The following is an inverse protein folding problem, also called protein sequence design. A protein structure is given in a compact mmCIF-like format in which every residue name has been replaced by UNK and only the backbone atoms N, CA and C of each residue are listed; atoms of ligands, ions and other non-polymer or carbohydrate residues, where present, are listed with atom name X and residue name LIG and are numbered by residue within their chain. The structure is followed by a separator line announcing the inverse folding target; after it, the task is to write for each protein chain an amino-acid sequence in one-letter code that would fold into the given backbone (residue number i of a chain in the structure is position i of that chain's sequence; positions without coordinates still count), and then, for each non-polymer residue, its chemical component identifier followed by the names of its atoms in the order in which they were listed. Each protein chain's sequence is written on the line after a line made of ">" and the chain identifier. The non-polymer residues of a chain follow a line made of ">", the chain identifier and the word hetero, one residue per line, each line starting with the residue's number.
data_IF_825353090610
#
_entry.id   IF_825353090610
#
_cell.length_a   1.000
_cell.length_b   1.000
_cell.length_c   1.000
_cell.angle_alpha   90.00
_cell.angle_beta   90.00
_cell.angle_gamma   90.00
#
_symmetry.space_group_name_H-M   'P 1'
#
loop_
_entity.id
_entity.type
_entity.pdbx_description
1 polymer ?
#
# COMPACT_ATOMS: atom_id res chain seq x y z
N UNK A 1 16.91 -15.88 21.28
CA UNK A 1 15.42 -15.30 20.62
C UNK A 1 14.34 -16.35 21.46
N UNK A 2 13.48 -16.17 21.83
CA UNK A 2 12.52 -17.16 22.37
C UNK A 2 10.99 -17.52 21.53
N UNK A 3 10.64 -18.56 21.80
CA UNK A 3 9.72 -18.80 21.06
C UNK A 3 8.79 -18.07 21.03
N UNK A 4 7.85 -17.90 19.90
CA UNK A 4 6.34 -17.51 19.84
C UNK A 4 5.63 -17.84 21.29
N UNK A 5 5.61 -19.50 21.08
CA UNK A 5 4.82 -20.23 21.76
C UNK A 5 4.91 -19.78 23.04
N UNK A 6 5.67 -19.16 24.05
CA UNK A 6 5.45 -18.73 25.21
C UNK A 6 5.11 -17.39 25.87
N UNK A 7 4.59 -16.88 24.86
CA UNK A 7 3.70 -15.49 24.56
C UNK A 7 2.18 -16.03 24.30
N UNK A 8 1.97 -17.13 23.77
CA UNK A 8 0.59 -16.94 23.75
C UNK A 8 0.02 -17.67 24.91
N UNK A 9 0.90 -18.68 25.46
CA UNK A 9 0.59 -18.88 27.04
C UNK A 9 -0.02 -17.97 27.90
N UNK A 10 1.20 -16.77 28.10
CA UNK A 10 1.19 -15.90 29.19
C UNK A 10 -0.16 -15.18 29.05
N UNK A 11 -0.85 -15.06 27.52
CA UNK A 11 -1.65 -13.62 26.99
C UNK A 11 -2.88 -15.03 27.66
N UNK A 12 -3.05 -16.30 27.47
CA UNK A 12 -4.38 -17.14 28.16
C UNK A 12 -4.63 -17.10 29.12
N UNK A 13 -3.11 -16.73 30.14
CA UNK A 13 -3.62 -16.96 31.70
C UNK A 13 -3.46 -15.72 32.19
N UNK A 14 -3.63 -14.39 31.77
CA UNK A 14 -4.18 -13.06 31.80
C UNK A 14 -5.16 -12.87 31.10
N UNK A 15 -5.59 -13.15 30.53
CA UNK A 15 -7.19 -13.06 29.88
C UNK A 15 -8.21 -13.94 30.99
N UNK A 16 -7.75 -15.31 31.44
CA UNK A 16 -8.63 -15.85 32.62
C UNK A 16 -8.70 -15.98 34.00
N UNK A 17 -8.23 -14.66 34.44
CA UNK A 17 -7.87 -13.86 35.93
C UNK A 17 -8.77 -12.52 35.61
N UNK A 18 -8.88 -12.19 34.45
CA UNK A 18 -9.97 -10.77 34.26
C UNK A 18 -10.88 -10.88 33.66
N UNK A 19 -11.34 -11.64 34.22
CA UNK A 19 -13.32 -11.71 34.08
C UNK A 19 -13.90 -11.67 35.21
N UNK A 20 -14.61 -10.31 35.07
CA UNK A 20 -15.58 -9.89 36.36
C UNK A 20 -16.80 -10.50 36.47
N UNK A 21 -17.11 -11.08 37.42
CA UNK A 21 -18.25 -11.87 37.63
C UNK A 21 -19.35 -10.93 37.91
N UNK A 22 -20.26 -10.90 36.86
CA UNK A 22 -21.45 -10.33 36.97
C UNK A 22 -22.87 -11.42 37.03
N UNK A 23 -22.63 -11.09 38.46
CA UNK A 23 -23.75 -11.76 39.40
C UNK A 23 -25.16 -10.68 38.76
N UNK A 24 -25.93 -11.25 37.90
CA UNK A 24 -27.28 -11.14 37.77
C UNK A 24 -28.29 -11.85 39.02
N UNK A 25 -28.47 -10.77 40.24
CA UNK A 25 -29.56 -10.98 40.83
C UNK A 25 -30.78 -10.54 40.42
N UNK A 26 -31.84 -11.54 40.60
CA UNK A 26 -32.90 -11.34 40.16
C UNK A 26 -33.28 -10.65 41.72
N UNK A 27 -33.93 -10.22 41.60
CA UNK A 27 -34.86 -9.48 42.56
C UNK A 27 -36.52 -10.27 43.22
N UNK A 28 -36.43 -11.06 44.11
CA UNK A 28 -37.81 -11.60 44.40
C UNK A 28 -39.32 -10.54 44.95
N UNK A 29 -40.33 -11.00 44.95
CA UNK A 29 -41.38 -10.00 44.78
C UNK A 29 -41.91 -9.37 46.43
N UNK A 30 -42.10 -8.12 46.32
CA UNK A 30 -43.40 -7.70 47.30
C UNK A 30 -42.86 -6.26 47.48
N UNK A 31 -44.07 -5.68 47.13
CA UNK A 31 -44.43 -4.49 48.14
C UNK A 31 -44.67 -3.15 47.43
N UNK A 32 -45.51 -2.22 47.27
CA UNK A 32 -46.38 -1.74 46.19
C UNK A 32 -45.88 0.13 46.12
N UNK A 33 -46.01 0.63 44.69
CA UNK A 33 -45.74 1.91 44.39
C UNK A 33 -45.27 3.16 44.82
N UNK A 34 -44.45 3.66 44.27
CA UNK A 34 -44.09 4.63 44.02
C UNK A 34 -44.07 5.36 42.84
N UNK A 35 -44.33 6.78 42.34
CA UNK A 35 -44.86 7.53 41.07
C UNK A 35 -43.56 7.30 40.16
N UNK A 36 -44.45 7.51 38.51
CA UNK A 36 -43.77 7.90 37.77
C UNK A 36 -43.22 9.22 37.82
N UNK A 37 -42.51 9.38 37.34
CA UNK A 37 -42.74 11.33 36.47
C UNK A 37 -42.08 11.16 35.28
N UNK A 38 -42.71 12.20 34.08
CA UNK A 38 -43.37 12.02 33.04
C UNK A 38 -41.90 12.16 32.02
N UNK A 39 -42.13 11.52 30.84
CA UNK A 39 -40.94 11.40 29.83
C UNK A 39 -41.48 12.52 29.20
N UNK A 40 -41.11 14.28 28.82
CA UNK A 40 -41.49 14.95 28.13
C UNK A 40 -40.95 16.21 28.58
N UNK A 41 -39.22 16.15 28.56
CA UNK A 41 -38.63 17.24 28.10
C UNK A 41 -37.41 17.40 27.72
N UNK A 42 -36.77 17.98 26.87
CA UNK A 42 -35.36 18.12 26.53
C UNK A 42 -34.49 17.26 25.65
N UNK A 43 -35.15 18.20 24.76
CA UNK A 43 -34.57 18.28 23.23
C UNK A 43 -34.55 19.81 23.25
N UNK A 44 -32.93 20.54 23.31
CA UNK A 44 -32.75 21.48 23.18
C UNK A 44 -30.90 21.81 23.24
N UNK A 45 -29.98 21.68 22.13
CA UNK A 45 -28.85 22.46 21.49
C UNK A 45 -28.07 22.92 23.25
N UNK A 46 -27.17 23.18 23.22
CA UNK A 46 -25.85 23.69 23.48
C UNK A 46 -24.72 22.60 23.02
N UNK A 47 -23.53 22.61 22.49
CA UNK A 47 -22.23 22.26 22.36
C UNK A 47 -21.26 22.63 22.82
N UNK A 48 -19.96 22.32 23.65
CA UNK A 48 -19.22 23.06 24.43
C UNK A 48 -17.76 23.67 23.55
N UNK A 49 -17.54 25.16 23.64
CA UNK A 49 -16.91 25.63 23.52
C UNK A 49 -15.26 25.44 23.89
N UNK A 50 -14.34 25.36 22.75
CA UNK A 50 -12.67 25.37 23.52
C UNK A 50 -11.96 27.06 23.55
N UNK A 51 -11.41 26.90 24.76
CA UNK A 51 -10.57 28.27 25.09
C UNK A 51 -9.99 28.71 23.69
N UNK A 52 -9.65 30.33 23.92
CA UNK A 52 -8.65 30.53 23.17
C UNK A 52 -7.69 31.22 23.61
N UNK A 53 -6.00 30.86 23.39
CA UNK A 53 -5.12 31.63 23.75
C UNK A 53 -4.27 32.95 22.77
N UNK A 54 -4.25 33.66 23.25
CA UNK A 54 -3.57 34.86 22.40
C UNK A 54 -2.77 35.43 23.47
N UNK A 55 -1.76 35.80 22.75
CA UNK A 55 -0.46 36.86 23.26
C UNK A 55 0.44 36.87 24.65
N UNK A 56 1.78 37.13 24.68
CA UNK A 56 2.41 37.58 25.05
C UNK A 56 3.30 38.12 25.89
N UNK A 57 4.80 37.56 25.89
CA UNK A 57 5.75 38.65 27.02
C UNK A 57 5.53 39.06 28.03
N UNK A 58 6.92 38.89 28.78
CA UNK A 58 8.31 39.15 28.68
C UNK A 58 9.26 38.54 29.26
N UNK A 59 10.20 38.78 29.29
CA UNK A 59 11.78 38.13 29.53
C UNK A 59 12.44 38.70 30.74
N UNK A 60 13.66 37.76 31.41
CA UNK A 60 15.15 38.05 32.02
C UNK A 60 14.13 38.12 33.46
N UNK A 61 15.88 37.74 34.02
CA UNK A 61 16.73 37.62 35.10
C UNK A 61 16.28 37.98 36.35
N UNK A 62 15.95 36.90 37.77
CA UNK A 62 17.66 36.89 38.09
C UNK A 62 17.18 36.01 39.81
N UNK A 63 18.31 35.23 39.97
CA UNK A 63 18.36 34.46 41.64
C UNK A 63 18.03 33.46 41.96
N UNK A 64 18.70 32.60 42.32
CA UNK A 64 19.05 31.82 43.89
C UNK A 64 18.04 31.28 44.29
N UNK A 65 18.82 29.63 44.47
CA UNK A 65 18.88 28.53 45.49
C UNK A 65 17.63 28.22 46.19
N UNK A 66 16.81 26.83 46.16
CA UNK A 66 16.82 26.00 47.06
C UNK A 66 16.68 24.37 46.88
N UNK A 67 17.72 23.53 47.38
CA UNK A 67 17.52 22.28 47.42
C UNK A 67 16.35 21.98 46.88
N UNK A 68 16.85 20.47 46.38
CA UNK A 68 16.43 18.90 46.42
C UNK A 68 15.92 18.11 44.92
N UNK A 69 16.80 17.12 44.95
CA UNK A 69 16.78 15.78 44.14
C UNK A 69 16.64 16.08 43.10
N UNK A 70 17.81 16.01 41.82
CA UNK A 70 17.57 15.57 40.60
C UNK A 70 18.55 14.24 40.52
N UNK A 71 18.15 13.06 39.92
CA UNK A 71 18.51 11.84 39.71
C UNK A 71 19.80 12.12 38.48
N UNK A 72 20.90 12.06 38.51
CA UNK A 72 21.85 12.19 37.34
C UNK A 72 22.56 10.75 36.79
N UNK A 73 22.28 10.35 35.87
CA UNK A 73 22.36 9.07 35.47
C UNK A 73 23.56 9.79 34.59
N UNK A 74 24.97 8.81 35.25
CA UNK A 74 26.62 8.95 34.48
C UNK A 74 26.56 7.67 33.52
N UNK A 75 26.45 8.09 32.32
CA UNK A 75 27.19 7.34 31.44
C UNK A 75 29.14 7.38 31.05
N UNK A 76 29.20 6.41 32.08
CA UNK A 76 31.21 6.25 31.56
C UNK A 76 31.55 5.69 30.10
N UNK A 77 32.10 6.53 29.07
CA UNK A 77 32.92 6.34 28.42
C UNK A 77 33.72 5.46 28.56
N UNK A 78 33.94 4.30 28.13
CA UNK A 78 35.62 3.29 28.00
C UNK A 78 35.83 3.77 27.00
N UNK A 79 37.29 4.34 26.33
CA UNK A 79 37.81 4.71 24.91
C UNK A 79 38.57 3.80 25.64
N UNK A 80 38.50 2.47 23.99
CA UNK A 80 39.72 1.09 24.24
C UNK A 80 40.44 1.86 22.59
N UNK A 81 41.73 2.08 23.32
CA UNK A 81 42.62 2.32 22.56
C UNK A 81 43.22 1.07 22.03
N UNK A 82 42.77 1.04 20.46
CA UNK A 82 43.96 -0.25 19.75
C UNK A 82 45.01 0.26 19.35
N UNK A 83 46.47 0.03 19.90
CA UNK A 83 47.35 0.71 19.26
C UNK A 83 47.56 -0.48 18.03
N UNK A 84 47.91 0.16 16.68
CA UNK A 84 48.60 -0.45 15.99
C UNK A 84 49.86 -0.14 15.79
N UNK A 85 50.93 -1.28 15.50
CA UNK A 85 51.69 -1.04 15.37
C UNK A 85 52.35 -0.90 13.81
N UNK A 86 53.51 0.16 13.00
CA UNK A 86 53.54 0.04 11.91
C UNK A 86 54.69 -0.74 11.30
N UNK A 87 54.24 -1.73 10.12
CA UNK A 87 55.85 -2.16 9.83
C UNK A 87 55.51 -2.41 7.96
N UNK A 88 56.49 -0.99 8.00
CA UNK A 88 56.33 -0.43 6.67
C UNK A 88 56.57 -1.40 5.36
N UNK A 89 55.52 -1.61 4.20
CA UNK A 89 56.00 -1.75 2.83
C UNK A 89 55.75 -0.74 1.75
N UNK A 90 56.66 -0.28 1.60
CA UNK A 90 56.82 1.05 0.49
C UNK A 90 56.13 0.28 -0.84
N UNK A 91 55.37 1.24 -1.37
CA UNK A 91 54.32 1.33 -2.24
C UNK A 91 55.22 1.45 -3.84
N UNK A 92 54.78 0.39 -4.72
CA UNK A 92 54.87 0.90 -6.10
C UNK A 92 54.40 1.19 -6.88
N UNK A 93 54.42 1.89 -8.29
CA UNK A 93 53.25 2.28 -8.52
C UNK A 93 52.85 1.59 -9.46
N UNK A 94 51.40 0.95 -9.83
CA UNK A 94 51.06 0.18 -10.89
C UNK A 94 51.27 0.91 -12.47
N UNK A 95 51.25 0.01 -13.11
CA UNK A 95 51.84 -0.32 -14.62
C UNK A 95 50.35 0.22 -15.63
N UNK A 96 50.49 0.12 -16.67
CA UNK A 96 49.78 1.43 -17.65
C UNK A 96 48.50 -0.26 -17.80
N UNK A 97 47.27 0.44 -17.99
CA UNK A 97 46.35 -0.53 -17.51
C UNK A 97 45.64 -0.77 -19.17
N UNK A 98 45.45 -2.33 -19.65
CA UNK A 98 44.92 -2.79 -20.58
C UNK A 98 43.64 -2.83 -21.32
N UNK A 99 43.18 -2.09 -22.74
CA UNK A 99 41.94 -1.75 -22.84
C UNK A 99 41.24 -3.27 -22.74
N UNK A 100 40.22 -3.29 -22.22
CA UNK A 100 39.39 -4.31 -21.73
C UNK A 100 38.51 -5.12 -22.78
N UNK A 101 38.00 -6.07 -23.43
CA UNK A 101 37.22 -6.37 -24.03
C UNK A 101 35.58 -5.78 -23.86
N UNK A 102 35.07 -5.38 -25.08
CA UNK A 102 33.87 -4.90 -24.87
C UNK A 102 32.91 -6.20 -24.68
N UNK A 103 32.18 -5.94 -23.66
CA UNK A 103 31.22 -6.83 -22.66
C UNK A 103 30.17 -6.37 -23.00
N UNK A 104 29.22 -7.44 -23.05
CA UNK A 104 27.54 -7.07 -23.53
C UNK A 104 26.83 -6.48 -21.88
N UNK A 105 26.62 -5.43 -22.41
CA UNK A 105 25.66 -4.37 -21.08
C UNK A 105 24.54 -5.28 -20.82
N UNK A 106 24.74 -6.65 -19.90
CA UNK A 106 23.38 -7.29 -19.25
C UNK A 106 23.79 -6.48 -17.85
N UNK A 107 22.69 -5.88 -17.36
CA UNK A 107 22.20 -4.78 -16.38
C UNK A 107 22.48 -5.24 -14.95
N UNK A 108 23.69 -4.97 -14.19
CA UNK A 108 24.61 -5.61 -13.51
C UNK A 108 24.53 -4.11 -12.23
N UNK A 109 23.19 -4.17 -11.81
CA UNK A 109 23.69 -3.86 -9.88
C UNK A 109 23.52 -2.30 -9.22
N UNK A 110 22.92 -1.42 -10.34
CA UNK A 110 22.96 0.03 -9.63
C UNK A 110 21.37 -0.24 -8.96
N UNK A 111 21.09 -0.27 -7.19
CA UNK A 111 19.76 -0.69 -6.97
C UNK A 111 18.93 1.16 -7.14
N UNK A 112 18.38 0.66 -8.25
CA UNK A 112 17.50 1.63 -9.01
C UNK A 112 16.10 1.26 -7.97
N UNK A 113 16.02 2.36 -7.03
CA UNK A 113 14.65 2.35 -5.76
C UNK A 113 13.75 2.42 -7.23
N UNK A 114 12.81 1.12 -6.90
CA UNK A 114 11.55 0.61 -7.16
C UNK A 114 10.62 1.25 -6.19
N UNK A 115 9.55 1.59 -6.11
CA UNK A 115 8.42 1.68 -5.63
C UNK A 115 7.66 0.71 -5.34
N UNK A 116 7.21 -0.08 -4.04
CA UNK A 116 6.81 -1.11 -3.61
C UNK A 116 5.46 -0.74 -4.03
N UNK A 117 5.15 -2.46 -5.27
CA UNK A 117 3.79 -2.18 -5.41
C UNK A 117 2.96 -2.84 -4.28
N UNK A 118 2.20 -1.71 -3.88
CA UNK A 118 1.66 -2.12 -2.92
C UNK A 118 0.16 -2.75 -2.87
N UNK A 119 -0.41 -2.67 -4.03
CA UNK A 119 -1.22 -4.45 -4.46
C UNK A 119 -0.74 -5.68 -3.88
N UNK A 120 0.14 -5.93 -4.17
CA UNK A 120 1.01 -7.09 -3.92
C UNK A 120 1.25 -7.59 -2.83
N UNK A 121 1.22 -6.44 -1.68
CA UNK A 121 1.23 -6.81 -0.16
C UNK A 121 0.41 -7.96 1.01
N UNK A 122 1.06 -8.50 1.54
CA UNK A 122 0.14 -9.63 2.16
C UNK A 122 -1.26 -8.86 2.82
N UNK A 123 -2.28 -9.68 2.63
CA UNK A 123 -2.80 -8.79 4.21
C UNK A 123 -2.69 -8.72 5.42
N UNK A 124 -3.21 -7.63 6.09
CA UNK A 124 -2.27 -7.45 7.48
C UNK A 124 -3.28 -8.51 8.52
N UNK A 125 -2.14 -9.13 9.48
CA UNK A 125 -2.44 -10.64 10.26
C UNK A 125 -3.67 -9.73 11.47
N UNK A 126 -4.02 -8.57 11.52
CA UNK A 126 -5.34 -7.98 11.66
C UNK A 126 -6.84 -8.65 10.82
N UNK A 127 -6.68 -8.76 10.16
CA UNK A 127 -7.68 -8.80 9.06
C UNK A 127 -7.61 -10.36 9.02
N UNK A 128 -8.39 -10.94 9.78
CA UNK A 128 -8.88 -12.32 9.47
C UNK A 128 -10.43 -12.88 8.77
N UNK A 129 -9.73 -13.88 8.14
CA UNK A 129 -11.15 -14.45 7.37
C UNK A 129 -12.16 -14.99 8.46
N UNK A 130 -13.17 -14.78 8.12
CA UNK A 130 -14.27 -15.15 8.94
C UNK A 130 -15.58 -16.37 8.06
N UNK A 131 -15.79 -17.48 8.72
CA UNK A 131 -16.52 -18.13 7.84
C UNK A 131 -18.64 -18.25 8.82
N UNK A 132 -19.54 -18.37 8.48
CA UNK A 132 -20.82 -18.51 8.90
C UNK A 132 -20.68 -19.53 9.33
N UNK A 133 -20.47 -20.46 9.03
CA UNK A 133 -20.62 -22.03 9.22
C UNK A 133 -19.91 -22.23 10.53
N UNK A 134 -18.45 -21.28 10.27
CA UNK A 134 -17.51 -22.06 11.62
C UNK A 134 -17.85 -21.27 13.02
N UNK A 135 -18.66 -20.10 12.64
CA UNK A 135 -19.08 -19.48 13.72
C UNK A 135 -20.45 -20.06 14.66
N UNK A 136 -21.96 -20.92 13.80
CA UNK A 136 -22.51 -21.40 13.69
C UNK A 136 -22.05 -22.74 14.51
N UNK A 137 -21.21 -23.43 14.04
CA UNK A 137 -20.61 -24.63 15.09
C UNK A 137 -20.25 -24.36 16.00
N UNK A 138 -19.22 -23.42 16.22
CA UNK A 138 -18.61 -22.87 17.71
C UNK A 138 -19.38 -22.61 18.45
N UNK A 139 -20.45 -21.76 17.88
CA UNK A 139 -21.81 -21.38 18.89
C UNK A 139 -22.56 -22.64 19.49
N UNK A 140 -23.23 -23.35 18.40
CA UNK A 140 -23.78 -24.60 19.04
C UNK A 140 -23.27 -25.53 19.73
N UNK A 141 -21.99 -25.49 19.66
CA UNK A 141 -21.03 -26.18 20.55
C UNK A 141 -21.15 -25.72 22.19
N UNK A 142 -20.31 -24.24 22.07
CA UNK A 142 -20.40 -23.99 23.76
C UNK A 142 -22.07 -23.89 24.09
N UNK A 143 -23.06 -23.71 23.27
CA UNK A 143 -24.52 -23.90 23.74
C UNK A 143 -24.80 -25.40 24.02
N UNK A 144 -24.32 -26.22 23.73
CA UNK A 144 -24.86 -27.20 24.02
C UNK A 144 -24.35 -27.59 25.48
N UNK A 145 -22.20 -27.42 25.51
CA UNK A 145 -21.69 -27.71 26.59
C UNK A 145 -22.58 -26.81 27.79
N UNK A 146 -23.20 -25.47 27.49
CA UNK A 146 -23.81 -25.11 28.96
C UNK A 146 -24.92 -25.60 28.88
N UNK A 147 -25.70 -26.29 28.13
CA UNK A 147 -26.69 -27.06 28.64
C UNK A 147 -26.66 -28.22 29.01
N UNK A 148 -25.06 -28.93 28.70
CA UNK A 148 -24.94 -30.17 30.16
C UNK A 148 -24.44 -30.07 31.30
N UNK A 149 -23.64 -28.47 31.07
CA UNK A 149 -23.25 -28.49 32.64
C UNK A 149 -24.60 -28.09 33.65
N UNK A 150 -25.92 -27.36 33.29
CA UNK A 150 -27.15 -26.87 33.72
C UNK A 150 -27.42 -28.54 33.70
N UNK A 151 -26.85 -29.74 33.32
CA UNK A 151 -27.84 -31.10 33.36
C UNK A 151 -29.22 -31.18 32.83
N UNK A 152 -28.90 -30.70 31.55
CA UNK A 152 -30.11 -30.56 30.28
C UNK A 152 -29.95 -31.38 29.31
N UNK A 153 -30.22 -32.50 28.95
CA UNK A 153 -30.47 -33.09 28.20
C UNK A 153 -30.19 -32.45 26.94
N UNK A 154 -29.39 -32.80 25.76
CA UNK A 154 -29.53 -32.31 24.68
C UNK A 154 -28.45 -32.16 23.56
N UNK A 155 -29.16 -33.12 22.59
CA UNK A 155 -28.61 -33.84 21.77
C UNK A 155 -29.20 -33.83 20.60
N UNK A 156 -30.02 -32.74 20.21
CA UNK A 156 -31.13 -32.72 18.61
C UNK A 156 -30.19 -31.74 17.96
N UNK A 157 -28.99 -31.87 18.34
CA UNK A 157 -27.96 -30.52 17.00
C UNK A 157 -27.79 -31.03 15.83
N UNK A 158 -28.14 -32.15 15.04
CA UNK A 158 -27.99 -32.50 13.76
C UNK A 158 -29.28 -32.47 13.44
N UNK A 159 -30.59 -32.38 14.27
CA UNK A 159 -31.92 -32.00 13.71
C UNK A 159 -32.54 -31.09 12.74
N UNK A 160 -32.48 -30.98 12.09
CA UNK A 160 -33.16 -29.79 10.65
C UNK A 160 -34.07 -28.96 11.26
N UNK A 161 -34.99 -29.59 12.15
CA UNK A 161 -35.83 -28.81 12.79
C UNK A 161 -35.22 -28.25 14.36
N UNK A 162 -34.55 -27.72 14.43
CA UNK A 162 -33.69 -27.52 16.02
C UNK A 162 -34.11 -26.22 16.15
N UNK A 163 -34.57 -25.41 16.96
CA UNK A 163 -34.94 -24.15 17.28
C UNK A 163 -33.95 -23.19 17.15
N UNK A 164 -32.89 -24.29 18.26
CA UNK A 164 -31.56 -23.50 18.64
C UNK A 164 -30.54 -23.11 17.21
N UNK A 165 -30.56 -23.85 16.31
CA UNK A 165 -29.69 -23.51 15.26
C UNK A 165 -30.15 -22.42 14.40
N UNK A 166 -31.51 -21.90 14.54
CA UNK A 166 -32.12 -20.74 14.03
C UNK A 166 -32.12 -19.89 14.71
N UNK A 167 -32.03 -19.70 15.68
CA UNK A 167 -31.59 -18.67 16.45
C UNK A 167 -30.26 -18.08 16.49
N UNK A 168 -29.62 -18.96 16.65
CA UNK A 168 -28.10 -19.15 16.31
C UNK A 168 -27.70 -18.57 15.45
N UNK A 169 -27.98 -18.88 14.18
CA UNK A 169 -27.86 -18.24 12.76
C UNK A 169 -28.11 -17.27 12.76
N UNK A 170 -29.25 -16.44 13.79
CA UNK A 170 -29.16 -15.21 13.42
C UNK A 170 -28.04 -14.29 14.39
N UNK A 171 -27.27 -15.06 15.32
CA UNK A 171 -25.89 -14.42 16.35
C UNK A 171 -24.60 -14.47 15.27
N UNK A 172 -24.67 -15.82 14.35
CA UNK A 172 -23.83 -15.90 14.20
C UNK A 172 -22.98 -15.05 12.65
N UNK A 173 -24.88 -14.53 11.91
CA UNK A 173 -24.66 -13.90 11.14
C UNK A 173 -24.46 -12.04 11.35
N UNK A 174 -24.99 -11.73 12.79
CA UNK A 174 -24.60 -10.66 13.52
C UNK A 174 -22.89 -10.13 13.91
N UNK A 175 -22.37 -11.45 14.66
CA UNK A 175 -21.45 -11.61 14.66
C UNK A 175 -20.36 -11.70 13.36
N UNK A 176 -20.82 -12.35 12.51
CA UNK A 176 -20.00 -12.00 11.45
C UNK A 176 -19.90 -11.06 10.42
N UNK A 177 -20.93 -9.95 10.88
CA UNK A 177 -21.16 -8.77 10.06
C UNK A 177 -19.78 -7.60 11.18
N UNK A 178 -20.02 -8.05 12.27
CA UNK A 178 -19.26 -7.17 13.28
C UNK A 178 -17.86 -7.60 13.26
N UNK A 179 -17.53 -9.06 12.77
CA UNK A 179 -15.83 -9.28 12.25
C UNK A 179 -15.40 -8.34 11.06
N UNK A 180 -16.58 -8.22 10.16
CA UNK A 180 -16.39 -8.04 8.84
C UNK A 180 -16.13 -6.50 9.01
N UNK A 181 -17.17 -5.73 10.07
CA UNK A 181 -16.47 -3.86 10.27
C UNK A 181 -15.31 -3.74 11.22
N UNK A 182 -14.72 -4.63 11.61
CA UNK A 182 -13.19 -4.80 12.34
C UNK A 182 -12.30 -5.03 11.18
N UNK A 183 -12.85 -5.84 10.22
CA UNK A 183 -11.47 -5.96 9.28
C UNK A 183 -11.23 -4.86 8.48
N UNK A 184 -12.70 -4.34 8.03
CA UNK A 184 -12.48 -3.27 7.09
C UNK A 184 -11.81 -2.25 8.00
N UNK A 185 -12.49 -1.40 8.98
CA UNK A 185 -11.62 -0.76 9.94
C UNK A 185 -10.02 -1.19 10.44
N UNK A 186 -9.51 -2.02 10.26
CA UNK A 186 -8.11 -2.52 10.65
C UNK A 186 -7.32 -2.18 8.86
N UNK A 187 -8.37 -2.73 8.22
CA UNK A 187 -7.81 -2.71 6.60
C UNK A 187 -7.67 -0.72 5.98
N UNK A 188 -8.53 -0.18 6.36
CA UNK A 188 -8.49 1.51 6.19
C UNK A 188 -7.21 2.09 7.00
N UNK A 189 -6.50 1.57 7.96
CA UNK A 189 -5.50 2.24 8.84
C UNK A 189 -4.08 2.18 7.59
N UNK A 190 -4.16 1.09 7.25
CA UNK A 190 -3.08 0.63 6.07
C UNK A 190 -3.20 1.55 4.41
N UNK A 191 -2.06 2.69 4.51
CA UNK A 191 -2.15 3.09 3.20
C UNK A 191 -2.34 2.01 1.33
N UNK A 192 -1.64 0.60 1.60
CA UNK A 192 -2.14 -0.39 0.96
C UNK A 192 -2.97 -0.62 0.55
N UNK A 193 -4.00 -1.12 2.01
CA UNK A 193 -4.78 -1.70 2.08
C UNK A 193 -6.47 -0.66 1.97
N UNK A 194 -5.97 0.82 2.34
CA UNK A 194 -7.13 1.71 2.20
C UNK A 194 -8.21 1.63 0.71
N UNK A 195 -9.06 1.35 0.96
CA UNK A 195 -10.35 1.58 -0.27
C UNK A 195 -10.88 3.05 -0.31
N UNK A 196 -11.64 3.34 0.38
CA UNK A 196 -12.49 4.68 0.92
C UNK A 196 -11.36 5.94 0.54
N UNK A 197 -12.02 6.86 -0.54
CA UNK A 197 -11.16 8.36 -0.59
C UNK A 197 -11.03 8.76 0.63
N UNK A 198 -11.65 8.69 1.54
CA UNK A 198 -11.48 9.46 3.17
C UNK A 198 -10.59 9.07 3.99
N UNK A 199 -10.58 7.18 3.68
CA UNK A 199 -9.26 6.95 4.27
C UNK A 199 -7.79 6.88 3.81
N UNK A 200 -7.95 7.09 2.18
CA UNK A 200 -6.48 7.15 1.92
C UNK A 200 -5.85 8.60 1.80
N UNK A 201 -7.14 9.90 1.96
CA UNK A 201 -6.90 11.20 2.16
C UNK A 201 -6.22 11.36 3.50
N UNK A 202 -6.63 10.72 4.69
CA UNK A 202 -6.26 10.55 6.20
C UNK A 202 -4.77 10.02 6.05
N UNK A 203 -4.78 8.69 5.91
CA UNK A 203 -3.01 8.23 5.07
C UNK A 203 -1.72 8.85 4.41
N UNK A 204 -2.39 9.62 3.61
CA UNK A 204 -1.54 10.63 2.75
C UNK A 204 -1.38 11.75 3.84
N UNK A 205 -2.50 12.52 4.67
CA UNK A 205 -1.92 13.50 5.43
C UNK A 205 -1.07 13.18 5.95
N UNK A 206 -0.86 11.51 6.98
CA UNK A 206 0.14 11.23 7.79
C UNK A 206 2.23 11.94 7.24
N UNK A 207 2.01 12.15 5.92
CA UNK A 207 3.08 12.06 5.06
C UNK A 207 3.23 13.97 4.58
N UNK A 208 2.05 14.71 4.91
CA UNK A 208 2.12 15.86 4.70
C UNK A 208 1.12 15.93 3.17
N UNK A 209 1.19 14.66 2.44
CA UNK A 209 0.08 14.61 1.05
C UNK A 209 -1.29 15.08 1.33
N UNK A 210 -1.89 16.18 0.52
CA UNK A 210 -3.34 16.36 0.63
C UNK A 210 -3.46 16.28 -1.31
N UNK A 211 -4.99 15.45 -1.43
CA UNK A 211 -5.38 15.37 -2.70
C UNK A 211 -5.74 16.27 -3.71
N UNK A 212 -5.51 16.25 -4.78
CA UNK A 212 -5.22 17.29 -5.79
C UNK A 212 -7.04 17.26 -6.27
N UNK A 213 -7.97 18.42 -6.78
CA UNK A 213 -9.15 18.04 -7.46
C UNK A 213 -8.87 17.08 -8.41
N UNK A 214 -9.79 16.38 -8.40
CA UNK A 214 -9.94 15.27 -9.46
C UNK A 214 -8.81 13.89 -9.48
N UNK A 215 -7.88 14.09 -8.54
CA UNK A 215 -6.88 12.52 -8.74
C UNK A 215 -7.70 11.47 -8.04
N UNK A 216 -7.13 10.55 -8.72
CA UNK A 216 -7.19 8.83 -8.46
C UNK A 216 -6.68 8.46 -6.71
N UNK A 217 -6.94 7.64 -6.16
CA UNK A 217 -6.58 7.13 -5.05
C UNK A 217 -5.03 6.31 -5.44
N UNK A 218 -5.00 5.63 -6.70
CA UNK A 218 -3.42 5.52 -6.80
C UNK A 218 -2.24 6.34 -7.47
N UNK A 219 -2.97 7.51 -7.78
CA UNK A 219 -1.86 8.89 -7.88
C UNK A 219 -1.48 9.38 -6.45
N UNK A 220 -2.85 9.14 -5.50
CA UNK A 220 -1.85 9.96 -4.10
C UNK A 220 -1.39 8.57 -3.44
N UNK A 221 -1.68 7.66 -3.79
CA UNK A 221 -0.97 6.78 -2.83
C UNK A 221 0.77 6.98 -3.60
N UNK A 222 0.74 7.03 -4.76
CA UNK A 222 2.17 6.81 -5.48
C UNK A 222 2.93 8.21 -4.87
N UNK A 223 2.28 9.60 -4.69
CA UNK A 223 2.88 10.35 -4.12
C UNK A 223 3.19 9.86 -2.46
N UNK A 224 2.07 9.45 -1.95
CA UNK A 224 2.31 9.19 -0.39
C UNK A 224 3.88 8.42 -0.21
N UNK A 225 3.87 7.36 -0.76
CA UNK A 225 5.02 6.69 -0.91
C UNK A 225 6.12 7.01 -1.38
N UNK A 226 6.23 8.66 -2.30
CA UNK A 226 7.53 8.91 -2.87
C UNK A 226 7.67 10.20 -1.83
N UNK A 227 6.68 10.64 -0.27
CA UNK A 227 6.68 11.54 0.70
C UNK A 227 8.08 11.66 0.89
N UNK A 228 8.97 10.90 1.75
CA UNK A 228 9.59 10.28 2.37
C UNK A 228 11.11 10.89 1.62
N UNK A 229 10.81 10.20 0.42
CA UNK A 229 11.89 10.92 -0.79
C UNK A 229 11.74 12.23 -1.34
N UNK A 230 11.02 13.18 -1.08
CA UNK A 230 11.02 14.33 -1.33
C UNK A 230 11.75 14.87 -0.13
N UNK A 231 12.26 14.74 0.92
CA UNK A 231 13.11 15.01 2.52
C UNK A 231 14.04 15.06 2.06
N UNK A 232 14.55 14.29 0.89
CA UNK A 232 16.05 14.23 0.88
C UNK A 232 16.36 15.58 0.26
N UNK A 233 17.82 16.43 0.57
CA UNK A 233 18.09 17.04 0.02
C UNK A 233 19.09 17.13 -0.86
N UNK A 234 20.10 15.87 -0.87
CA UNK A 234 21.21 15.79 -1.89
C UNK A 234 20.42 15.69 -3.30
N UNK A 235 19.26 15.91 -3.72
CA UNK A 235 18.88 15.69 -5.37
C UNK A 235 18.82 14.43 -6.00
N UNK A 236 18.25 13.60 -5.49
CA UNK A 236 18.20 12.10 -5.27
C UNK A 236 17.37 12.41 -7.17
N UNK A 237 17.09 11.31 -7.87
CA UNK A 237 16.23 10.76 -8.89
C UNK A 237 14.59 10.89 -8.03
N UNK A 238 14.50 10.07 -6.79
CA UNK A 238 13.07 10.04 -6.76
C UNK A 238 12.90 11.17 -6.15
N UNK A 239 13.57 12.58 -5.51
CA UNK A 239 13.14 13.89 -4.89
C UNK A 239 12.76 14.59 -6.05
N UNK A 240 12.99 14.51 -7.31
CA UNK A 240 12.68 15.15 -8.25
C UNK A 240 11.80 14.42 -8.89
N UNK A 241 11.47 13.40 -8.89
CA UNK A 241 10.56 12.30 -9.03
C UNK A 241 9.06 13.14 -8.32
N UNK A 242 9.40 12.89 -7.30
CA UNK A 242 8.17 13.39 -6.25
C UNK A 242 7.67 14.39 -6.13
N UNK A 243 8.34 15.76 -6.63
CA UNK A 243 8.29 16.85 -6.74
C UNK A 243 7.82 17.36 -8.31
N UNK A 244 8.72 16.26 -9.52
CA UNK A 244 7.60 17.19 -10.54
C UNK A 244 5.98 16.30 -10.44
N UNK A 245 5.83 15.32 -9.85
CA UNK A 245 4.21 14.21 -9.60
C UNK A 245 3.79 15.46 -8.92
N UNK A 246 4.00 15.91 -7.98
CA UNK A 246 3.26 16.88 -7.06
C UNK A 246 2.81 18.11 -7.92
N UNK A 247 3.40 18.33 -8.68
CA UNK A 247 2.85 19.72 -9.91
C UNK A 247 1.41 19.41 -10.47
N UNK A 248 1.36 18.45 -10.47
CA UNK A 248 0.39 18.17 -11.61
C UNK A 248 -0.70 16.54 -11.35
N UNK A 249 -0.40 16.46 -10.45
CA UNK A 249 -1.06 14.99 -9.66
C UNK A 249 -2.35 14.60 -10.73
N UNK A 250 -2.87 15.24 -11.43
CA UNK A 250 -3.61 14.68 -12.48
C UNK A 250 -3.08 14.45 -14.09
N UNK A 251 -2.57 15.56 -14.18
CA UNK A 251 -1.96 15.46 -15.70
C UNK A 251 -0.80 14.58 -15.90
N UNK A 252 0.07 14.34 -14.76
CA UNK A 252 1.01 13.37 -15.17
C UNK A 252 0.80 11.93 -14.98
N UNK A 253 1.21 11.12 -15.33
CA UNK A 253 0.74 9.50 -15.20
C UNK A 253 1.93 9.03 -14.70
N UNK A 254 3.18 9.29 -15.09
CA UNK A 254 4.21 8.45 -14.51
C UNK A 254 5.81 10.11 -14.56
N UNK A 255 6.77 9.74 -14.42
CA UNK A 255 8.04 10.68 -14.25
C UNK A 255 9.17 10.07 -14.11
N UNK A 256 10.01 9.97 -15.38
CA UNK A 256 11.40 9.33 -14.92
C UNK A 256 12.34 10.49 -14.91
N UNK A 257 13.70 10.55 -14.23
CA UNK A 257 14.77 11.69 -13.57
C UNK A 257 15.52 10.53 -14.15
N UNK A 258 16.48 11.30 -15.15
CA UNK A 258 18.30 10.66 -15.55
C UNK A 258 18.94 11.48 -15.38
N UNK A 259 20.14 11.09 -14.51
CA UNK A 259 21.54 11.64 -14.45
C UNK A 259 22.99 11.09 -15.38
N UNK A 260 23.63 11.58 -15.05
CA UNK A 260 25.17 11.09 -16.35
C UNK A 260 25.33 9.63 -16.40
N UNK A 261 24.62 8.99 -15.42
CA UNK A 261 24.50 7.04 -15.95
C UNK A 261 23.89 6.76 -17.14
N UNK A 262 22.77 7.32 -17.55
CA UNK A 262 22.38 7.56 -18.19
C UNK A 262 22.99 8.55 -20.16
N UNK A 263 23.38 7.59 -21.18
CA UNK A 263 23.34 7.74 -22.47
C UNK A 263 22.95 8.89 -23.11
N UNK A 264 23.66 10.15 -23.23
CA UNK A 264 23.27 11.37 -23.51
C UNK A 264 23.17 12.70 -22.91
N UNK A 265 23.04 11.90 -21.24
CA UNK A 265 23.29 13.04 -20.25
C UNK A 265 24.55 13.30 -19.83
N UNK A 266 24.49 14.82 -20.03
CA UNK A 266 26.03 15.59 -19.53
C UNK A 266 26.31 15.73 -18.28
N UNK A 267 27.04 15.65 -18.10
CA UNK A 267 27.63 15.88 -16.31
C UNK A 267 27.07 17.12 -15.59
N UNK A 268 26.72 16.75 -14.46
CA UNK A 268 25.76 18.03 -13.72
C UNK A 268 24.40 18.54 -14.59
N UNK A 269 23.82 17.62 -15.74
CA UNK A 269 22.25 17.63 -15.85
C UNK A 269 21.44 16.50 -15.27
N UNK A 270 19.98 17.25 -15.18
CA UNK A 270 19.34 16.50 -14.78
C UNK A 270 18.15 16.44 -15.59
N UNK A 271 17.84 15.45 -16.04
CA UNK A 271 16.73 14.98 -17.14
C UNK A 271 15.83 15.04 -16.88
N UNK A 272 14.78 15.20 -16.55
CA UNK A 272 13.39 14.77 -16.03
C UNK A 272 12.18 14.72 -17.60
N UNK A 273 12.16 13.45 -17.02
CA UNK A 273 10.59 12.93 -18.97
C UNK A 273 9.12 12.54 -17.57
N UNK A 274 8.47 13.42 -18.16
CA UNK A 274 6.97 13.25 -17.40
C UNK A 274 6.18 12.47 -18.84
N UNK A 275 5.10 11.58 -17.93
CA UNK A 275 4.27 10.90 -19.16
C UNK A 275 2.86 11.67 -18.74
N UNK A 276 2.40 11.86 -19.74
CA UNK A 276 0.79 12.64 -19.62
C UNK A 276 0.02 11.19 -19.33
N UNK A 277 -1.55 11.95 -18.47
CA UNK A 277 -2.41 11.13 -18.32
C UNK A 277 -3.52 11.13 -19.07
N UNK A 278 -3.35 11.99 -20.01
CA UNK A 278 -4.47 12.24 -21.56
C UNK A 278 -4.37 10.81 -22.45
N UNK A 279 -5.08 11.03 -23.12
CA UNK A 279 -5.00 10.08 -24.16
C UNK A 279 -3.93 9.81 -25.12
N UNK A 280 -3.48 10.80 -25.17
CA UNK A 280 -2.20 11.01 -26.61
C UNK A 280 -1.18 10.60 -26.02
N UNK A 281 -0.96 10.16 -24.51
CA UNK A 281 0.11 10.44 -23.53
C UNK A 281 1.09 11.34 -23.22
N UNK A 282 1.37 12.49 -24.06
CA UNK A 282 2.35 13.09 -24.40
C UNK A 282 1.67 14.21 -22.88
N UNK A 283 2.68 15.00 -22.45
CA UNK A 283 2.50 16.32 -20.94
C UNK A 283 2.18 17.46 -21.83
N UNK A 284 1.30 18.21 -21.65
CA UNK A 284 0.87 19.63 -22.24
C UNK A 284 2.59 20.47 -22.33
N UNK A 285 2.53 21.54 -22.33
CA UNK A 285 3.89 22.27 -22.59
C UNK A 285 4.23 23.24 -21.41
N UNK A 286 2.30 23.41 -20.60
CA UNK A 286 2.45 24.45 -19.39
C UNK A 286 2.55 23.43 -18.64
N UNK A 287 2.53 22.12 -17.74
CA UNK A 287 2.51 21.66 -17.12
C UNK A 287 4.27 21.13 -17.40
N UNK A 288 5.20 21.05 -18.47
CA UNK A 288 6.06 21.19 -18.20
C UNK A 288 7.22 21.79 -17.96
N UNK A 289 6.52 23.17 -18.33
CA UNK A 289 7.24 24.56 -18.35
C UNK A 289 6.96 24.91 -16.29
N UNK A 290 5.40 24.06 -15.86
CA UNK A 290 5.17 23.85 -14.37
C UNK A 290 6.39 23.42 -13.42
N UNK A 291 6.53 22.42 -13.78
CA UNK A 291 7.72 21.56 -13.51
C UNK A 291 9.09 21.78 -13.60
N UNK A 292 9.00 22.31 -14.59
CA UNK A 292 10.67 22.99 -14.66
C UNK A 292 10.32 23.83 -13.70
N UNK A 293 9.82 25.08 -13.28
CA UNK A 293 9.83 25.77 -12.67
C UNK A 293 9.51 25.61 -11.41
N UNK A 294 9.77 24.29 -10.58
CA UNK A 294 9.25 24.06 -9.47
C UNK A 294 10.58 22.66 -9.35
N UNK A 295 11.14 22.30 -10.00
CA UNK A 295 12.13 21.25 -9.86
C UNK A 295 13.47 22.52 -9.94
N UNK A 296 13.25 23.87 -10.88
CA UNK A 296 14.34 24.51 -10.53
C UNK A 296 14.64 25.67 -9.92
N UNK A 297 13.58 25.73 -8.79
CA UNK A 297 13.75 26.68 -7.82
C UNK A 297 15.09 26.17 -6.81
N UNK A 298 15.58 27.33 -6.40
CA UNK A 298 16.74 27.45 -5.32
C UNK A 298 16.47 26.41 -4.28
N UNK A 299 15.88 26.62 -3.44
CA UNK A 299 15.02 25.86 -2.39
C UNK A 299 15.06 24.54 -2.74
N UNK A 300 14.56 24.16 -4.07
CA UNK A 300 14.26 22.95 -4.22
C UNK A 300 15.86 21.72 -4.89
N UNK A 301 16.48 22.70 -5.76
CA UNK A 301 17.51 21.74 -6.40
C UNK A 301 18.99 22.20 -5.44
N UNK A 302 19.63 20.73 -5.28
CA UNK A 302 21.32 21.73 -5.28
C UNK A 302 21.73 22.13 -5.93
N UNK A 303 23.09 22.93 -5.41
CA UNK A 303 24.10 23.64 -6.43
C UNK A 303 24.69 23.32 -7.33
N UNK A 304 24.74 22.10 -7.96
CA UNK A 304 25.26 21.94 -9.24
C UNK A 304 24.56 21.30 -10.40
N UNK A 305 23.04 20.95 -10.12
CA UNK A 305 22.41 20.73 -10.90
C UNK A 305 21.93 21.30 -11.95
N UNK A 306 21.10 21.09 -13.34
CA UNK A 306 21.13 21.73 -14.29
C UNK A 306 19.91 21.09 -14.48
N UNK A 307 18.55 21.36 -14.51
CA UNK A 307 17.58 20.67 -15.04
C UNK A 307 16.94 20.86 -15.96
N UNK A 308 16.70 20.10 -16.91
CA UNK A 308 15.96 19.75 -18.10
C UNK A 308 14.86 18.97 -18.12
N UNK A 309 13.20 19.71 -18.30
CA UNK A 309 12.60 18.94 -18.51
C UNK A 309 11.46 18.74 -19.92
N UNK A 310 11.52 16.99 -20.23
CA UNK A 310 10.96 16.94 -21.77
C UNK A 310 9.66 16.08 -21.29
N UNK A 311 8.67 16.24 -22.60
CA UNK A 311 8.19 14.70 -22.93
C UNK A 311 8.21 13.69 -23.02
N UNK A 312 8.17 12.39 -22.44
CA UNK A 312 8.25 11.14 -22.18
C UNK A 312 7.35 10.81 -23.78
N UNK A 313 7.97 9.76 -24.46
CA UNK A 313 7.74 9.35 -25.99
C UNK A 313 6.97 8.49 -25.71
N UNK A 314 5.19 8.34 -26.19
CA UNK A 314 4.20 7.18 -25.99
C UNK A 314 4.70 6.41 -26.97
N UNK A 315 4.72 5.16 -26.85
CA UNK A 315 4.94 3.82 -27.81
C UNK A 315 3.42 3.21 -27.93
N UNK A 316 2.51 3.93 -28.18
CA UNK A 316 0.84 3.33 -28.75
C UNK A 316 1.29 1.70 -29.39
N UNK A 317 0.90 0.87 -28.95
CA UNK A 317 0.48 -0.68 -29.75
C UNK A 317 -0.74 -1.42 -29.05
N UNK A 318 -1.08 -2.32 -29.96
CA UNK A 318 -2.63 -3.37 -29.93
C UNK A 318 -2.10 -4.37 -29.45
N UNK A 319 -2.75 -5.19 -28.98
CA UNK A 319 -2.78 -6.82 -29.12
C UNK A 319 -3.83 -7.13 -29.44
N UNK A 320 -3.48 -8.50 -30.46
CA UNK A 320 -3.99 -9.36 -30.90
C UNK A 320 -3.82 -10.25 -30.62
N UNK A 321 -4.50 -11.55 -29.97
CA UNK A 321 -4.61 -12.80 -29.48
C UNK A 321 -5.95 -13.68 -30.03
N UNK A 322 -5.12 -15.14 -29.93
CA UNK A 322 -6.70 -16.19 -30.36
C UNK A 322 -6.05 -16.94 -28.71
N UNK A 323 -7.49 -17.06 -28.05
CA UNK A 323 -7.24 -17.47 -26.90
C UNK A 323 -8.16 -19.27 -27.63
N UNK A 324 -7.35 -20.61 -27.47
CA UNK A 324 -7.84 -21.89 -27.64
C UNK A 324 -8.44 -21.93 -26.30
N UNK A 325 -9.48 -22.58 -25.82
CA UNK A 325 -10.58 -22.53 -24.87
C UNK A 325 -10.62 -24.36 -24.95
N UNK A 326 -11.00 -24.24 -23.15
CA UNK A 326 -11.08 -25.86 -22.96
C UNK A 326 -12.96 -26.54 -23.07
N UNK A 327 -13.19 -26.97 -23.62
CA UNK A 327 -14.05 -27.96 -23.66
C UNK A 327 -15.21 -27.54 -22.29
N UNK A 328 -16.38 -26.54 -22.25
CA UNK A 328 -17.41 -26.41 -21.69
C UNK A 328 -16.62 -25.41 -20.71
N UNK A 329 -16.17 -24.40 -20.89
CA UNK A 329 -15.79 -23.07 -21.20
C UNK A 329 -17.02 -22.25 -21.43
N UNK A 330 -17.13 -21.03 -20.97
CA UNK A 330 -18.40 -19.74 -21.53
C UNK A 330 -17.10 -18.97 -21.98
N UNK A 331 -16.94 -18.93 -23.67
CA UNK A 331 -15.61 -18.38 -24.05
C UNK A 331 -16.18 -16.53 -23.92
N UNK A 332 -17.41 -16.20 -23.98
CA UNK A 332 -17.45 -14.67 -23.31
C UNK A 332 -16.72 -14.24 -22.19
N UNK A 333 -17.84 -15.06 -21.51
CA UNK A 333 -16.72 -14.91 -19.68
C UNK A 333 -15.26 -15.10 -19.92
N UNK A 334 -14.58 -15.95 -20.17
CA UNK A 334 -13.51 -16.32 -20.31
C UNK A 334 -12.44 -14.97 -20.87
N UNK A 335 -12.88 -14.86 -22.13
CA UNK A 335 -12.71 -13.52 -23.33
C UNK A 335 -12.39 -12.27 -22.33
N UNK A 336 -14.07 -11.98 -21.65
CA UNK A 336 -13.77 -10.74 -20.55
C UNK A 336 -12.93 -10.48 -19.80
N UNK A 337 -12.40 -11.67 -18.95
CA UNK A 337 -11.70 -11.36 -17.63
C UNK A 337 -10.52 -11.99 -18.26
N UNK A 338 -9.76 -12.36 -19.56
CA UNK A 338 -8.34 -12.07 -19.87
C UNK A 338 -8.29 -10.75 -20.44
N UNK A 339 -9.31 -10.23 -20.95
CA UNK A 339 -9.52 -8.67 -21.22
C UNK A 339 -9.47 -7.71 -20.77
N UNK A 340 -9.94 -7.95 -19.43
CA UNK A 340 -9.77 -7.05 -17.94
C UNK A 340 -8.21 -7.64 -17.78
N UNK A 341 -7.58 -8.68 -17.06
CA UNK A 341 -6.64 -9.43 -16.76
C UNK A 341 -5.49 -8.00 -17.97
N UNK A 342 -5.11 -8.48 -18.82
CA UNK A 342 -4.98 -7.95 -19.88
C UNK A 342 -4.54 -6.19 -19.35
N UNK A 343 -5.50 -5.60 -19.81
CA UNK A 343 -5.71 -4.21 -19.42
C UNK A 343 -4.86 -4.14 -18.00
N UNK A 344 -5.24 -4.31 -17.12
CA UNK A 344 -4.88 -4.58 -15.52
C UNK A 344 -3.12 -4.41 -16.12
N UNK A 345 -2.58 -5.19 -16.55
CA UNK A 345 -1.44 -5.99 -16.70
C UNK A 345 -0.49 -4.70 -17.34
N UNK A 346 -1.19 -3.96 -18.60
CA UNK A 346 -0.72 -3.21 -19.78
C UNK A 346 -0.79 -1.35 -18.62
N UNK A 347 -1.94 -1.62 -17.47
CA UNK A 347 -1.82 -0.50 -17.10
C UNK A 347 -1.11 0.10 -16.12
N UNK A 348 -0.82 -1.25 -15.46
CA UNK A 348 0.83 -1.51 -14.53
C UNK A 348 2.11 -1.21 -15.01
N UNK A 349 2.08 -1.38 -16.75
CA UNK A 349 3.66 -1.63 -16.94
C UNK A 349 3.54 -0.09 -18.19
N UNK A 350 2.31 0.84 -18.30
CA UNK A 350 2.56 1.98 -18.74
C UNK A 350 3.04 3.27 -18.16
N UNK A 351 4.58 2.75 -17.91
CA UNK A 351 5.69 3.89 -17.17
C UNK A 351 6.99 3.92 -17.60
N UNK A 352 7.16 4.80 -17.66
CA UNK A 352 8.91 5.10 -18.28
C UNK A 352 9.54 4.12 -17.99
N UNK A 353 10.37 4.23 -19.22
CA UNK A 353 11.95 3.03 -19.58
C UNK A 353 10.87 1.28 -19.35
N UNK A 354 9.66 1.15 -18.90
CA UNK A 354 9.32 -0.25 -18.72
C UNK A 354 9.60 -0.44 -20.34
N UNK A 355 9.16 -2.15 -19.95
CA UNK A 355 9.65 -2.99 -21.60
C UNK A 355 7.97 -4.06 -21.14
N UNK A 356 7.15 -4.22 -22.24
CA UNK A 356 6.27 -4.86 -22.76
C UNK A 356 6.75 -6.19 -23.74
N UNK A 357 6.94 -7.34 -23.15
CA UNK A 357 7.04 -8.31 -23.85
C UNK A 357 6.07 -9.20 -24.51
N UNK A 358 5.92 -9.96 -25.66
CA UNK A 358 5.21 -10.98 -26.23
C UNK A 358 4.93 -11.73 -25.45
N UNK A 359 5.88 -12.55 -24.76
CA UNK A 359 5.91 -13.60 -22.94
C UNK A 359 5.21 -13.14 -22.17
N UNK A 360 5.32 -12.03 -21.72
CA UNK A 360 4.51 -11.28 -20.88
C UNK A 360 2.87 -11.86 -21.00
N UNK A 361 2.79 -11.19 -22.43
CA UNK A 361 1.23 -10.96 -22.66
C UNK A 361 0.84 -11.82 -22.65
N UNK A 362 1.33 -13.18 -23.36
CA UNK A 362 1.05 -14.79 -23.41
C UNK A 362 0.85 -15.07 -21.95
N UNK A 363 1.82 -15.11 -21.13
CA UNK A 363 1.92 -15.37 -19.95
C UNK A 363 0.65 -15.14 -19.23
N UNK A 364 -0.05 -13.59 -19.14
CA UNK A 364 -0.97 -13.10 -18.85
C UNK A 364 -2.17 -13.74 -19.14
N UNK A 365 -2.59 -13.58 -20.21
CA UNK A 365 -3.62 -14.72 -21.14
C UNK A 365 -3.56 -16.08 -20.98
N UNK A 366 -2.16 -16.46 -20.84
CA UNK A 366 -2.39 -17.89 -20.63
C UNK A 366 -2.60 -18.42 -19.27
N UNK A 367 -2.70 -17.33 -17.99
CA UNK A 367 -3.15 -17.87 -16.64
C UNK A 367 -4.07 -18.45 -16.19
N UNK A 368 -4.34 -19.76 -16.14
CA UNK A 368 -5.28 -21.15 -15.99
C UNK A 368 -4.95 -21.23 -14.18
N UNK A 369 -5.76 -20.60 -13.52
CA UNK A 369 -6.48 -20.59 -12.31
C UNK A 369 -7.70 -22.24 -11.98
N UNK A 370 -7.98 -21.92 -13.40
CA UNK A 370 -9.39 -22.53 -13.53
C UNK A 370 -9.31 -24.42 -14.62
N UNK A 371 -8.58 -23.54 -15.53
CA UNK A 371 -7.90 -24.84 -16.55
C UNK A 371 -8.74 -24.18 -17.70
N UNK A 372 -9.13 -23.59 -18.21
CA UNK A 372 -9.95 -22.82 -19.07
C UNK A 372 -9.36 -22.20 -20.15
N UNK A 373 -8.35 -21.87 -20.31
CA UNK A 373 -7.75 -21.33 -21.59
C UNK A 373 -6.10 -22.88 -21.69
N UNK A 374 -6.29 -23.52 -22.78
CA UNK A 374 -5.16 -24.17 -23.28
C UNK A 374 -4.00 -23.80 -24.07
N UNK A 375 -4.49 -22.84 -24.80
CA UNK A 375 -3.38 -22.09 -25.88
C UNK A 375 -3.41 -20.79 -25.94
N UNK A 376 -2.47 -20.04 -26.17
CA UNK A 376 -2.75 -18.78 -27.11
C UNK A 376 -1.93 -18.46 -28.01
N UNK A 377 -2.47 -18.08 -28.99
CA UNK A 377 -1.41 -17.69 -30.33
C UNK A 377 -1.76 -16.15 -30.02
N UNK A 378 -0.59 -15.56 -30.38
CA UNK A 378 -0.14 -13.95 -30.28
C UNK A 378 0.17 -13.77 -31.57
N UNK A 379 -0.55 -12.95 -32.18
CA UNK A 379 -0.55 -12.34 -33.08
C UNK A 379 0.34 -10.76 -33.36
N UNK A 380 -0.04 -9.97 -32.39
CA UNK A 380 0.78 -8.23 -32.04
C UNK A 380 0.59 -8.30 -30.30
N UNK A 381 1.90 -8.16 -29.85
CA UNK A 381 2.63 -7.44 -30.85
C UNK A 381 3.55 -8.34 -31.07
N UNK A 382 4.29 -8.74 -32.16
CA UNK A 382 5.52 -9.61 -32.46
C UNK A 382 7.02 -9.40 -31.80
N UNK A 383 7.10 -8.29 -31.08
CA UNK A 383 8.86 -7.88 -30.54
C UNK A 383 8.05 -7.15 -29.07
N UNK A 384 9.46 -6.88 -28.23
CA UNK A 384 8.86 -6.52 -27.20
C UNK A 384 8.56 -5.02 -27.53
N UNK A 385 8.03 -3.86 -26.82
CA UNK A 385 7.69 -2.77 -26.76
C UNK A 385 8.18 -2.21 -25.26
N UNK A 386 8.82 -0.50 -25.93
CA UNK A 386 9.82 0.21 -25.03
C UNK A 386 10.98 -0.36 -24.29
N UNK A 387 11.43 -0.46 -23.25
CA UNK A 387 12.57 -0.66 -22.48
C UNK A 387 13.97 0.59 -22.86
N UNK A 388 13.62 1.81 -23.89
CA UNK A 388 14.13 2.69 -24.01
C UNK A 388 13.86 3.70 -22.33
N UNK A 389 14.77 4.51 -22.01
CA UNK A 389 14.85 5.51 -20.96
C UNK A 389 13.89 6.49 -21.04
N UNK A 390 13.21 6.88 -22.66
CA UNK A 390 12.48 8.08 -22.58
C UNK A 390 11.28 8.00 -23.16
N UNK A 391 10.95 6.43 -23.48
CA UNK A 391 9.32 6.02 -23.84
C UNK A 391 9.03 5.28 -22.86
N UNK A 392 7.19 5.19 -23.11
CA UNK A 392 6.56 4.11 -22.30
C UNK A 392 5.62 3.48 -23.43
N UNK A 393 5.95 2.56 -22.91
CA UNK A 393 4.49 1.29 -24.09
C UNK A 393 2.85 1.76 -23.33
N UNK A 394 1.96 2.35 -24.18
CA UNK A 394 0.96 2.57 -23.99
C UNK A 394 0.06 1.63 -24.62
N UNK A 395 -0.95 1.25 -23.90
CA UNK A 395 -2.02 0.28 -24.92
C UNK A 395 -3.30 0.63 -25.72
N UNK A 396 -3.28 1.01 -26.87
CA UNK A 396 -4.46 1.49 -27.62
C UNK A 396 -5.35 0.27 -27.65
N UNK A 397 -5.77 -0.72 -27.73
CA UNK A 397 -6.52 -1.77 -27.55
C UNK A 397 -5.75 -3.38 -27.95
N UNK A 398 -7.38 -3.69 -27.16
CA UNK A 398 -7.26 -5.00 -26.84
C UNK A 398 -8.27 -6.50 -27.68
N UNK A 399 -7.78 -7.12 -28.64
CA UNK A 399 -8.63 -7.53 -29.84
C UNK A 399 -8.47 -9.18 -29.62
N UNK A 400 -9.24 -9.64 -28.71
CA UNK A 400 -9.25 -10.58 -28.46
C UNK A 400 -9.92 -11.69 -28.81
N UNK A 401 -9.70 -12.71 -29.77
CA UNK A 401 -10.48 -14.27 -30.44
C UNK A 401 -10.71 -15.10 -29.58
N UNK A 402 -11.61 -16.43 -29.89
CA UNK A 402 -11.32 -17.42 -29.69
C UNK A 402 -11.27 -18.71 -30.59
N UNK A 403 -11.29 -19.48 -29.99
CA UNK A 403 -11.24 -20.93 -30.40
C UNK A 403 -11.39 -22.30 -30.07
N UNK A 404 -12.32 -23.01 -30.52
CA UNK A 404 -12.29 -24.22 -29.30
C UNK A 404 -11.00 -25.39 -29.56
N UNK A 405 -10.55 -26.48 -28.67
CA UNK A 405 -9.66 -27.36 -28.71
C UNK A 405 -10.54 -28.50 -30.24
N UNK A 406 -9.49 -28.59 -31.02
CA UNK A 406 -10.12 -29.18 -32.01
C UNK A 406 -11.11 -28.84 -33.15
N UNK A 407 -11.22 -27.69 -33.40
CA UNK A 407 -11.68 -26.95 -34.84
C UNK A 407 -10.66 -26.13 -35.49
#
# INVERSE_FOLDING_TARGET
>A
MRPVAQLHRANRDRLARAQPHFRLGYPGPAGPAAEQPDHRALFHRAGPRLPRLGAGLPADEDHADAAGLRWRCRFRYRRRVLSQRASGRLFQPAGPIRPGRAGRHDRGGGLMYQTINLAALPTPSAVSPWSFQAILDATLSDASARLQAAGIAYNVNALKGNPLTFVLSAYAYREGLMIQRINEAAASTFLASAVEDSDVDLRAADVNIVRAMGESNASLKQRAQLAWEALATGGTSQRYQALALSVSPTQIADVAVYGHETTGVPVGAVWIYCLGSGPSGVASADVLAAVLAACSDRAARPVNDSVSVFAATPLFYTVEANLVLETGADPLAVVAARAAALKTFCADRATIGNRVTPNQIAAVLAYNAAGLVNDVTLARPGAAIGGDPFAAPILAGVNLTWSRRGS
#
